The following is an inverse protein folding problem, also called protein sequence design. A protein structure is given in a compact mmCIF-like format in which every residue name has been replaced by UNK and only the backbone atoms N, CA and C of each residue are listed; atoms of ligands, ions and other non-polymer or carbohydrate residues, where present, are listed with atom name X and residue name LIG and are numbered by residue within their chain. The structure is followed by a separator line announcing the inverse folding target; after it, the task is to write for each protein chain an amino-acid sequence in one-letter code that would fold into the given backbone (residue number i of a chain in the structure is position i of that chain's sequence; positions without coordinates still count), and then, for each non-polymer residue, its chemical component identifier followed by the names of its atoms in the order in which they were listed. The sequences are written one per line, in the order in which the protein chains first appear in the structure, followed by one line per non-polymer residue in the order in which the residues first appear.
data_IF_341538616492
#
_entry.id   IF_341538616492
#
_cell.length_a   1.000
_cell.length_b   1.000
_cell.length_c   1.000
_cell.angle_alpha   90.00
_cell.angle_beta   90.00
_cell.angle_gamma   90.00
#
_symmetry.space_group_name_H-M   'P 1'
#
loop_
_entity.id
_entity.type
_entity.pdbx_description
1 polymer ?
#
# COMPACT_ATOMS: atom_id res chain seq x y z
N UNK A 1 11.65 -7.77 -15.06
CA UNK A 1 11.38 -7.89 -14.00
C UNK A 1 10.24 -8.81 -13.60
N UNK A 2 9.43 -9.28 -15.31
CA UNK A 2 8.93 -10.10 -15.03
C UNK A 2 8.79 -11.17 -14.03
N UNK A 3 10.25 -12.24 -14.30
CA UNK A 3 10.82 -12.82 -14.22
C UNK A 3 10.93 -12.71 -12.39
N UNK A 4 11.25 -11.76 -11.59
CA UNK A 4 11.53 -11.82 -10.38
C UNK A 4 9.83 -11.70 -9.72
N UNK A 5 8.76 -10.82 -10.60
CA UNK A 5 7.37 -11.28 -9.70
C UNK A 5 7.04 -12.80 -9.77
N UNK A 6 7.28 -13.26 -10.96
CA UNK A 6 6.65 -14.72 -11.17
C UNK A 6 7.50 -15.56 -9.89
N UNK A 7 8.86 -15.26 -9.87
CA UNK A 7 9.70 -15.88 -8.63
C UNK A 7 8.99 -16.32 -7.48
N UNK A 8 8.81 -14.15 -7.50
CA UNK A 8 8.72 -14.53 -5.67
C UNK A 8 7.28 -14.86 -5.77
N UNK A 9 6.43 -14.96 -6.80
CA UNK A 9 4.92 -15.47 -6.83
C UNK A 9 4.87 -16.99 -6.01
N UNK A 10 5.86 -17.21 -6.91
CA UNK A 10 6.03 -19.09 -6.84
C UNK A 10 6.64 -19.06 -4.99
N UNK A 11 7.74 -18.43 -4.82
CA UNK A 11 8.71 -18.88 -3.50
C UNK A 11 7.37 -18.89 -2.43
N UNK A 12 6.55 -17.32 -2.08
CA UNK A 12 5.86 -17.85 -1.53
C UNK A 12 4.50 -18.40 -1.41
N UNK A 13 3.82 -18.72 -2.74
CA UNK A 13 2.47 -19.54 -2.46
C UNK A 13 1.61 -18.75 -2.88
N UNK A 14 1.85 -17.45 -3.48
CA UNK A 14 0.91 -16.43 -3.88
C UNK A 14 -0.33 -16.74 -5.19
N UNK A 15 -1.17 -17.08 -5.04
CA UNK A 15 -1.90 -17.28 -6.03
C UNK A 15 -2.88 -16.08 -6.76
N UNK A 16 -2.90 -14.91 -6.05
CA UNK A 16 -3.86 -13.67 -6.66
C UNK A 16 -3.12 -12.96 -7.42
N UNK A 17 -3.40 -13.11 -8.71
CA UNK A 17 -2.80 -12.79 -10.11
C UNK A 17 -3.47 -10.96 -10.79
N UNK A 18 -4.24 -10.81 -10.10
CA UNK A 18 -4.90 -9.17 -10.68
C UNK A 18 -5.84 -8.82 -9.16
N UNK A 19 -5.87 -7.46 -8.82
CA UNK A 19 -6.45 -6.88 -8.28
C UNK A 19 -7.97 -7.37 -8.50
N UNK A 20 -8.84 -7.23 -7.84
CA UNK A 20 -10.46 -7.25 -7.97
C UNK A 20 -10.78 -5.76 -8.59
N UNK A 21 -11.67 -5.88 -10.04
CA UNK A 21 -12.39 -4.69 -10.72
C UNK A 21 -14.12 -4.29 -9.84
N UNK A 22 -13.71 -3.26 -9.55
CA UNK A 22 -14.77 -2.34 -8.88
C UNK A 22 -16.47 -2.65 -9.24
N UNK A 23 -17.21 -2.98 -8.51
CA UNK A 23 -18.28 -3.32 -9.58
C UNK A 23 -18.77 -4.70 -10.38
N UNK A 24 -17.69 -5.39 -10.44
CA UNK A 24 -17.97 -6.59 -11.04
C UNK A 24 -18.79 -7.59 -10.29
N UNK A 25 -18.03 -7.92 -8.80
CA UNK A 25 -18.73 -8.59 -8.03
C UNK A 25 -19.67 -7.58 -6.78
N UNK A 26 -20.81 -8.22 -6.70
CA UNK A 26 -22.21 -7.20 -5.83
C UNK A 26 -21.43 -7.20 -4.40
N UNK A 27 -21.44 -6.51 -3.75
CA UNK A 27 -21.52 -6.35 -2.06
C UNK A 27 -20.05 -6.47 -2.06
N UNK A 28 -18.85 -6.47 -2.99
CA UNK A 28 -17.12 -6.70 -2.89
C UNK A 28 -17.09 -5.40 -2.72
N UNK A 29 -15.80 -5.75 -1.50
CA UNK A 29 -15.17 -4.11 -1.29
C UNK A 29 -13.52 -4.33 -1.88
N UNK A 30 -13.12 -3.24 -2.06
CA UNK A 30 -11.22 -3.46 -2.23
C UNK A 30 -11.00 -4.06 -1.10
N UNK A 31 -9.67 -4.33 -0.79
CA UNK A 31 -9.42 -4.51 0.54
C UNK A 31 -7.78 -3.56 -0.01
N UNK A 32 -7.62 -2.69 1.31
CA UNK A 32 -6.33 -2.54 1.81
C UNK A 32 -5.88 -2.56 2.65
N UNK A 33 -4.36 -2.80 2.57
CA UNK A 33 -3.29 -2.99 3.45
C UNK A 33 -2.98 -1.94 3.89
N UNK A 34 -3.10 -1.23 5.22
CA UNK A 34 -2.47 0.02 5.45
C UNK A 34 -1.07 -0.39 6.50
N UNK A 35 0.46 -0.13 5.70
CA UNK A 35 1.64 -0.59 6.77
C UNK A 35 1.49 0.39 7.73
N UNK A 36 1.45 -0.25 9.05
CA UNK A 36 1.73 0.54 10.23
C UNK A 36 3.20 0.40 10.61
N UNK A 37 3.50 1.33 11.39
CA UNK A 37 5.10 1.63 12.22
C UNK A 37 5.11 1.57 13.70
N UNK A 38 6.07 0.88 14.41
CA UNK A 38 5.86 1.30 15.92
C UNK A 38 7.29 1.87 16.64
N UNK A 39 8.08 2.43 15.76
CA UNK A 39 9.00 2.84 16.34
C UNK A 39 9.29 4.21 15.84
N UNK A 40 9.63 4.65 14.38
CA UNK A 40 9.64 5.65 13.29
C UNK A 40 8.95 6.07 12.34
N UNK A 41 8.80 7.18 12.22
CA UNK A 41 7.49 7.34 10.82
C UNK A 41 6.46 6.81 11.19
N UNK A 42 6.00 7.04 12.19
CA UNK A 42 4.89 6.45 12.88
C UNK A 42 3.41 7.73 12.46
N UNK A 43 2.51 7.05 11.45
CA UNK A 43 1.05 7.54 11.22
C UNK A 43 0.40 7.75 12.43
N UNK A 44 0.33 8.88 13.13
CA UNK A 44 -0.16 9.55 14.26
C UNK A 44 -1.64 9.40 14.42
N UNK A 45 -2.09 9.25 13.50
CA UNK A 45 -3.56 9.59 12.89
C UNK A 45 -4.16 8.49 12.12
N UNK A 46 -3.84 7.29 12.35
CA UNK A 46 -3.95 6.02 11.37
C UNK A 46 -5.41 5.42 11.53
N UNK A 47 -5.74 5.43 12.69
CA UNK A 47 -7.33 5.54 13.38
C UNK A 47 -8.22 5.43 12.08
N UNK A 48 -7.96 7.37 12.60
CA UNK A 48 -9.08 7.94 11.33
C UNK A 48 -8.69 8.14 9.80
N UNK A 49 -7.20 7.74 9.44
CA UNK A 49 -7.19 7.29 8.13
C UNK A 49 -7.89 6.01 7.81
N UNK A 50 -7.80 5.02 8.50
CA UNK A 50 -8.47 3.78 8.51
C UNK A 50 -9.92 3.96 8.32
N UNK A 51 -10.24 4.87 9.81
CA UNK A 51 -11.60 4.91 9.15
C UNK A 51 -12.21 5.79 7.93
N UNK A 52 -11.52 6.94 7.42
CA UNK A 52 -12.13 7.36 6.34
C UNK A 52 -12.08 6.29 5.14
N UNK A 53 -10.90 5.75 5.08
CA UNK A 53 -10.97 4.18 4.38
C UNK A 53 -12.33 3.65 4.33
N UNK A 54 -12.30 3.36 5.11
CA UNK A 54 -13.73 2.84 5.16
C UNK A 54 -14.92 3.11 5.02
N UNK A 55 -15.50 4.20 5.06
CA UNK A 55 -16.41 5.00 4.98
C UNK A 55 -15.79 5.43 3.93
N UNK A 56 -15.39 5.17 2.79
CA UNK A 56 -14.90 5.35 1.16
C UNK A 56 -15.22 4.41 0.51
N UNK A 57 -15.45 3.35 1.48
CA UNK A 57 -15.71 1.67 0.94
C UNK A 57 -14.91 0.36 0.63
N UNK A 58 -13.74 0.72 1.43
CA UNK A 58 -12.61 -0.17 1.40
C UNK A 58 -13.14 -1.32 2.73
N UNK A 59 -12.00 -2.55 2.58
CA UNK A 59 -11.98 -3.30 3.31
C UNK A 59 -10.41 -3.24 3.90
N UNK A 60 -10.69 -1.80 4.93
CA UNK A 60 -9.61 -2.30 5.29
C UNK A 60 -8.46 -2.93 6.51
N UNK A 61 -7.18 -3.25 6.33
CA UNK A 61 -6.68 -4.37 7.11
C UNK A 61 -5.41 -3.38 7.60
N UNK A 62 -4.96 -3.39 8.78
CA UNK A 62 -3.69 -2.29 9.15
C UNK A 62 -2.79 -3.79 10.09
N UNK A 63 -1.53 -3.56 9.42
CA UNK A 63 -0.43 -4.40 9.78
C UNK A 63 0.86 -3.78 9.75
N UNK A 64 1.56 -4.17 10.70
CA UNK A 64 3.18 -3.93 10.79
C UNK A 64 3.76 -4.88 9.92
N UNK A 65 4.65 -4.09 9.01
CA UNK A 65 6.01 -4.89 8.18
C UNK A 65 7.32 -5.08 9.13
N UNK A 66 7.59 -6.69 9.20
CA UNK A 66 8.59 -6.99 9.99
C UNK A 66 8.31 -7.77 11.36
N UNK A 67 7.07 -7.84 11.78
CA UNK A 67 6.90 -8.53 12.97
C UNK A 67 6.59 -9.68 12.61
N UNK A 68 7.62 -10.32 13.25
CA UNK A 68 8.02 -12.26 13.22
C UNK A 68 9.29 -12.57 12.41
N UNK A 69 10.41 -12.11 13.09
CA UNK A 69 11.82 -12.55 12.80
C UNK A 69 11.48 -14.53 12.08
N UNK A 70 12.35 -14.66 11.08
CA UNK A 70 12.13 -15.66 10.59
C UNK A 70 11.45 -15.77 8.94
N UNK A 71 11.34 -17.02 8.32
CA UNK A 71 10.92 -17.07 7.27
C UNK A 71 9.29 -16.84 6.91
N UNK A 72 8.95 -18.03 7.93
CA UNK A 72 7.37 -17.78 8.28
C UNK A 72 6.62 -16.37 8.63
N UNK A 73 7.71 -15.25 9.20
CA UNK A 73 6.33 -13.56 8.92
C UNK A 73 6.58 -13.17 7.70
N UNK A 74 7.47 -13.07 6.75
CA UNK A 74 8.00 -12.74 5.90
C UNK A 74 6.78 -13.37 4.80
N UNK A 75 6.42 -14.74 4.81
CA UNK A 75 5.47 -15.57 3.87
C UNK A 75 4.11 -15.20 4.47
N UNK A 76 3.57 -15.08 5.30
CA UNK A 76 2.68 -14.39 6.06
C UNK A 76 2.11 -12.64 5.46
N UNK A 77 3.37 -12.21 5.90
CA UNK A 77 3.54 -10.86 4.94
C UNK A 77 2.90 -10.64 3.73
N UNK A 78 3.83 -11.39 2.77
CA UNK A 78 3.55 -11.74 1.60
C UNK A 78 2.19 -12.01 1.17
N UNK A 79 1.55 -12.80 1.74
CA UNK A 79 0.17 -13.42 1.61
C UNK A 79 -0.73 -12.61 2.03
N UNK A 80 -0.52 -11.71 3.52
CA UNK A 80 -1.31 -10.55 3.50
C UNK A 80 -1.48 -9.36 2.62
N UNK A 81 -0.19 -9.09 2.04
CA UNK A 81 -0.26 -8.01 0.99
C UNK A 81 -0.89 -8.56 -0.75
N UNK A 82 -0.73 -9.64 -1.12
CA UNK A 82 -0.74 -10.81 -2.44
C UNK A 82 -2.63 -10.83 -2.08
N UNK A 83 -3.55 -11.15 -0.71
CA UNK A 83 -4.21 -10.48 -0.83
C UNK A 83 -5.23 -9.38 -0.72
N UNK A 84 -4.77 -8.11 -1.33
CA UNK A 84 -5.05 -6.55 -0.87
C UNK A 84 -4.94 -6.54 -2.35
N UNK A 85 -5.85 -5.06 -2.96
CA UNK A 85 -6.14 -4.45 -4.03
C UNK A 85 -5.06 -3.59 -3.78
N UNK A 86 -5.33 -2.67 -2.56
CA UNK A 86 -4.33 -1.48 -2.10
C UNK A 86 -3.50 -1.70 -1.41
N UNK A 87 -1.81 -0.93 -1.83
CA UNK A 87 -1.13 -1.04 -0.35
C UNK A 87 -0.56 0.69 0.43
N UNK A 88 -1.47 0.73 0.99
CA UNK A 88 -0.72 1.95 1.70
C UNK A 88 0.62 2.25 2.72
N UNK A 89 1.31 2.85 2.40
CA UNK A 89 2.34 2.57 3.61
C UNK A 89 3.53 4.14 3.12
N UNK A 90 4.42 4.30 4.37
CA UNK A 90 5.28 5.51 4.31
C UNK A 90 6.18 4.94 3.56
N UNK A 91 6.63 6.02 2.72
CA UNK A 91 8.15 5.69 1.90
C UNK A 91 8.92 5.43 3.05
N UNK A 92 9.55 4.29 2.37
CA UNK A 92 10.89 3.45 3.13
C UNK A 92 11.14 1.76 3.11
N UNK A 93 11.56 0.92 3.58
CA UNK A 93 11.45 -0.23 3.34
C UNK A 93 10.38 -0.79 3.67
N UNK A 94 9.32 -0.83 4.13
CA UNK A 94 8.14 -1.56 4.29
C UNK A 94 7.54 -1.62 2.99
N UNK A 95 7.54 -0.37 1.85
CA UNK A 95 6.95 -0.40 0.78
C UNK A 95 7.65 -1.54 -0.46
N UNK A 96 8.51 -1.80 0.28
CA UNK A 96 9.80 -2.99 -1.09
C UNK A 96 8.22 -4.25 -1.29
N UNK A 97 7.47 -4.45 0.11
CA UNK A 97 6.70 -5.38 -0.24
C UNK A 97 5.41 -5.35 -1.35
N UNK A 98 5.16 -4.17 -2.10
CA UNK A 98 4.65 -4.05 -3.10
C UNK A 98 4.74 -5.22 -4.04
N UNK A 99 6.10 -5.51 -3.87
CA UNK A 99 6.25 -6.70 -4.88
C UNK A 99 5.45 -7.81 -4.63
N UNK A 100 4.71 -8.58 -3.77
CA UNK A 100 3.55 -8.79 -3.25
C UNK A 100 2.06 -8.67 -3.74
N UNK A 101 2.23 -7.55 -3.92
CA UNK A 101 0.70 -6.83 -4.58
C UNK A 101 -0.05 -7.63 -5.66
N UNK A 102 -0.87 -8.38 -5.99
CA UNK A 102 -1.52 -8.56 -7.41
C UNK A 102 -1.34 -7.03 -8.66
N UNK A 103 -0.80 -7.70 -9.59
CA UNK A 103 -0.45 -6.91 -10.81
C UNK A 103 -2.04 -6.24 -11.15
N UNK A 104 -1.47 -5.32 -11.20
CA UNK A 104 -2.89 -3.90 -11.36
C UNK A 104 -3.28 -3.07 -10.36
N UNK A 105 -2.69 -4.03 -9.12
CA UNK A 105 -2.79 -3.28 -7.95
C UNK A 105 -2.52 -1.80 -7.31
N UNK A 106 -2.74 -0.82 -6.52
CA UNK A 106 -2.30 0.00 -6.35
C UNK A 106 -1.44 0.67 -5.14
N UNK A 107 -0.53 1.06 -5.72
CA UNK A 107 0.52 1.48 -4.14
C UNK A 107 0.01 2.91 -3.83
N UNK A 108 -0.38 3.37 -2.81
CA UNK A 108 -0.35 5.04 -2.16
C UNK A 108 0.68 4.52 -1.54
N UNK A 109 1.97 5.61 -1.57
CA UNK A 109 2.99 6.16 -1.00
C UNK A 109 2.68 7.36 -0.05
N UNK A 110 3.02 7.71 1.20
CA UNK A 110 2.84 8.53 1.95
C UNK A 110 4.27 9.10 2.07
N UNK A 111 4.40 10.02 1.78
CA UNK A 111 5.69 11.07 1.70
C UNK A 111 5.76 11.75 2.72
N UNK A 112 6.71 11.88 3.64
CA UNK A 112 6.87 12.62 5.12
C UNK A 112 7.49 13.88 4.74
N UNK A 113 8.59 13.94 3.70
CA UNK A 113 9.76 14.90 3.70
C UNK A 113 9.27 15.68 2.34
N UNK A 114 9.08 17.22 2.75
CA UNK A 114 9.23 17.77 1.24
C UNK A 114 10.26 17.97 0.59
N UNK A 115 9.95 17.53 -1.17
CA UNK A 115 11.64 17.64 -1.72
C UNK A 115 12.11 16.04 -1.65
N UNK A 116 10.66 15.24 -1.73
CA UNK A 116 11.37 13.90 -2.28
C UNK A 116 10.76 13.26 -3.46
N UNK A 117 10.31 13.60 -4.52
CA UNK A 117 9.40 13.72 -5.66
C UNK A 117 9.91 12.43 -6.71
N UNK A 118 11.55 12.81 -6.63
CA UNK A 118 12.50 12.35 -7.31
C UNK A 118 12.56 10.92 -6.63
N UNK A 119 13.25 10.39 -5.33
CA UNK A 119 12.92 9.00 -4.77
C UNK A 119 11.80 8.57 -4.17
N UNK A 120 10.83 9.13 -4.39
CA UNK A 120 9.49 8.38 -4.00
C UNK A 120 8.85 8.11 -5.54
N UNK A 121 9.31 8.78 -6.99
CA UNK A 121 9.30 8.17 -8.09
C UNK A 121 9.96 6.97 -8.31
N UNK A 122 11.18 7.11 -8.07
CA UNK A 122 12.19 6.12 -8.56
C UNK A 122 12.13 4.83 -7.41
N UNK A 123 12.21 4.73 -6.41
CA UNK A 123 12.08 3.89 -5.76
C UNK A 123 10.79 3.27 -5.49
N UNK A 124 9.86 3.70 -5.46
CA UNK A 124 8.31 2.70 -5.23
C UNK A 124 7.17 3.37 -6.50
N UNK A 125 7.03 4.39 -7.11
CA UNK A 125 6.48 4.58 -8.01
C UNK A 125 6.88 4.34 -9.29
N UNK A 126 7.88 4.00 -9.89
CA UNK A 126 8.45 3.17 -11.24
C UNK A 126 8.66 2.18 -10.95
N UNK A 127 8.71 1.62 -9.63
CA UNK A 127 9.00 -0.16 -9.54
C UNK A 127 7.58 -0.58 -9.36
N UNK A 128 6.58 0.14 -9.09
CA UNK A 128 5.25 0.07 -9.24
C UNK A 128 4.59 -0.42 -10.79
N UNK A 129 5.04 0.27 -11.67
CA UNK A 129 4.57 0.50 -13.06
C UNK A 129 5.52 -0.65 -13.63
N UNK A 130 5.95 -1.10 -12.89
CA UNK A 130 7.47 -2.06 -13.95
C UNK A 130 6.67 -3.35 -13.48
N UNK A 131 6.05 -3.72 -12.57
CA UNK A 131 5.01 -4.74 -12.18
C UNK A 131 3.67 -5.01 -12.37
N UNK A 132 3.23 -3.60 -13.22
CA UNK A 132 2.01 -3.62 -13.52
C UNK A 132 1.10 -3.13 -12.40
N UNK A 133 1.91 -2.77 -11.56
CA UNK A 133 1.07 -1.95 -10.22
C UNK A 133 0.87 -0.39 -10.95
N UNK A 134 -0.85 0.27 -10.01
CA UNK A 134 -0.11 2.44 -10.17
C UNK A 134 0.05 2.52 -9.33
N UNK A 135 1.36 3.10 -9.31
CA UNK A 135 2.16 4.11 -7.78
C UNK A 135 1.53 5.70 -7.46
N UNK A 136 0.46 5.78 -6.37
CA UNK A 136 -0.02 7.20 -6.52
C UNK A 136 0.66 7.51 -4.92
N UNK A 137 1.30 9.08 -5.19
CA UNK A 137 1.98 9.64 -4.12
C UNK A 137 0.95 10.50 -3.04
N UNK A 138 1.12 10.54 -1.84
CA UNK A 138 0.26 11.13 -1.30
C UNK A 138 1.42 12.34 -0.12
N UNK A 139 1.13 13.31 0.26
CA UNK A 139 2.42 13.90 1.11
C UNK A 139 1.44 13.73 2.65
N UNK A 140 2.12 14.22 3.57
CA UNK A 140 1.64 14.51 5.21
C UNK A 140 2.57 15.08 5.76
N UNK A 141 2.66 15.99 6.71
CA UNK A 141 3.32 16.76 7.23
C UNK A 141 3.67 16.29 8.66
N UNK A 142 4.69 16.41 8.88
CA UNK A 142 5.97 15.96 9.81
C UNK A 142 5.56 16.70 10.95
N UNK A 143 5.43 15.45 12.02
CA UNK A 143 4.77 16.15 13.68
C UNK A 143 6.14 15.43 14.38
N UNK A 144 6.66 16.30 15.24
CA UNK A 144 8.23 15.74 15.76
C UNK A 144 9.19 15.45 14.95
N UNK A 145 10.22 14.99 15.24
CA UNK A 145 11.63 14.76 14.69
C UNK A 145 11.40 13.54 13.27
N UNK A 146 10.48 12.29 13.53
CA UNK A 146 10.33 11.35 12.59
C UNK A 146 8.84 11.14 12.12
N UNK A 147 7.90 11.21 12.59
CA UNK A 147 6.48 11.02 12.57
C UNK A 147 5.70 12.28 12.20
N UNK A 148 4.49 11.09 11.52
CA UNK A 148 3.55 12.61 10.93
C UNK A 148 2.06 12.45 11.05
N UNK A 149 1.38 13.42 10.60
CA UNK A 149 0.09 13.33 10.84
C UNK A 149 -0.43 13.67 8.83
N UNK A 150 -0.90 12.71 8.32
CA UNK A 150 -2.31 12.59 7.34
C UNK A 150 -3.08 13.64 7.09
N UNK A 151 -2.67 15.29 6.68
CA UNK A 151 -4.13 15.74 6.47
C UNK A 151 -5.22 14.87 5.44
N UNK A 152 -6.33 14.90 6.08
CA UNK A 152 -7.38 13.44 6.08
C UNK A 152 -7.86 14.31 4.76
N UNK A 153 -8.28 15.84 4.38
CA UNK A 153 -8.54 16.45 3.78
C UNK A 153 -8.01 16.31 2.49
N UNK A 154 -6.31 16.20 2.41
CA UNK A 154 -6.06 16.55 1.38
C UNK A 154 -5.44 14.95 1.29
N UNK A 155 -6.08 14.33 1.92
CA UNK A 155 -5.71 12.80 2.04
C UNK A 155 -7.04 11.51 1.25
N UNK A 156 -8.30 12.50 1.57
CA UNK A 156 -9.14 11.86 0.67
C UNK A 156 -9.50 11.74 -0.68
N UNK A 157 -8.83 13.34 -1.66
CA UNK A 157 -8.57 12.84 -2.77
C UNK A 157 -8.14 11.76 -3.39
N UNK A 158 -7.02 11.70 -2.77
CA UNK A 158 -6.16 10.31 -3.27
C UNK A 158 -6.59 9.08 -3.51
N UNK A 159 -7.38 8.60 -2.24
CA UNK A 159 -8.19 7.52 -1.87
C UNK A 159 -9.27 7.55 -3.00
N UNK A 160 -9.99 8.59 -3.03
CA UNK A 160 -11.04 8.32 -4.55
C UNK A 160 -10.59 7.95 -5.87
N UNK A 161 -9.60 8.58 -6.13
CA UNK A 161 -8.56 8.35 -7.68
C UNK A 161 -8.61 6.72 -7.07
N UNK A 162 -7.35 6.44 -6.09
CA UNK A 162 -7.66 4.78 -6.11
C UNK A 162 -9.02 4.02 -6.02
N UNK A 163 -10.04 4.53 -6.18
CA UNK A 163 -11.43 3.85 -6.53
C UNK A 163 -11.98 3.72 -7.94
N UNK A 164 -11.22 5.00 -8.55
CA UNK A 164 -11.24 5.11 -9.90
C UNK A 164 -10.84 4.11 -11.09
N UNK A 165 -9.06 3.89 -10.21
CA UNK A 165 -8.51 2.80 -10.83
C UNK A 165 -8.35 1.32 -10.44
N UNK A 166 -9.38 1.14 -9.86
CA UNK A 166 -10.24 -0.21 -9.73
C UNK A 166 -10.80 -0.40 -10.40
N UNK A 167 -11.86 0.59 -11.06
CA UNK A 167 -13.10 0.35 -12.34
C UNK A 167 -12.23 -0.30 -13.34
N UNK A 168 -10.90 -0.61 -14.06
CA UNK A 168 -10.57 -0.94 -15.09
C UNK A 168 -9.74 -2.22 -15.24
#
# INVERSE_FOLDING_TARGET
MVDFTRFLRHAYGLRRDKPMVLGETSGKKPRMLIISRRRTRKLLNLRQVAAMARELGFEVVVSEAGVGGGSGGVKRFASAVNSCDVLVGVHGAGLTNQAFLPRGGVVVQIVPWGRMEWMATNFYGAPAAAHGAQGLKALADIVMTQDFKLNLRRFRPKLLRVLDLLQD
#
